data_IF_583214614507
#
_entry.id   IF_583214614507
#
_cell.length_a   1.000
_cell.length_b   1.000
_cell.length_c   1.000
_cell.angle_alpha   90.00
_cell.angle_beta   90.00
_cell.angle_gamma   90.00
#
_symmetry.space_group_name_H-M   'P 1'
#
loop_
_entity.id
_entity.type
_entity.pdbx_description
1 polymer ?
#
# COMPACT_ATOMS: atom_id res chain seq x y z
N UNK A 1 -16.11 -0.53 -7.98
CA UNK A 1 -16.08 -2.30 -6.90
C UNK A 1 -14.67 -2.16 -7.20
N UNK A 2 -13.48 -1.77 -7.79
CA UNK A 2 -12.33 -2.24 -7.45
C UNK A 2 -11.76 -1.46 -6.55
N UNK A 3 -11.93 -0.29 -5.91
CA UNK A 3 -11.14 0.44 -5.09
C UNK A 3 -11.56 -0.32 -3.45
N UNK A 4 -12.70 -0.63 -3.53
CA UNK A 4 -13.62 -1.72 -2.01
C UNK A 4 -12.80 -2.84 -1.98
N UNK A 5 -12.22 -3.42 -3.02
CA UNK A 5 -11.23 -5.33 -3.27
C UNK A 5 -10.10 -5.08 -2.91
N UNK A 6 -9.68 -4.42 -3.73
CA UNK A 6 -8.31 -3.76 -4.38
C UNK A 6 -7.07 -3.78 -2.90
N UNK A 7 -7.59 -3.19 -1.61
CA UNK A 7 -6.77 -3.18 0.17
C UNK A 7 -6.77 -4.55 0.08
N UNK A 8 -7.92 -5.16 0.24
CA UNK A 8 -8.25 -6.76 0.79
C UNK A 8 -7.36 -7.52 -0.37
N UNK A 9 -7.57 -8.07 -1.33
CA UNK A 9 -7.26 -9.16 -1.87
C UNK A 9 -5.85 -8.40 -3.05
N UNK A 10 -5.72 -7.62 -3.43
CA UNK A 10 -4.60 -6.88 -3.84
C UNK A 10 -3.37 -6.77 -3.39
N UNK A 11 -3.62 -5.64 -2.34
CA UNK A 11 -2.46 -5.17 -1.47
C UNK A 11 -1.99 -6.24 -0.74
N UNK A 12 -3.51 -6.09 0.54
CA UNK A 12 -3.35 -7.71 1.77
C UNK A 12 -3.01 -8.97 1.22
N UNK A 13 -3.41 -9.84 0.27
CA UNK A 13 -3.47 -10.95 -0.30
C UNK A 13 -2.47 -11.43 -1.05
N UNK A 14 -2.85 -10.23 -2.20
CA UNK A 14 -1.45 -10.59 -3.49
C UNK A 14 -0.03 -10.11 -3.09
N UNK A 15 0.32 -9.00 -2.71
CA UNK A 15 1.02 -7.76 -2.28
C UNK A 15 1.77 -8.48 -0.69
N UNK A 16 1.05 -9.52 0.15
CA UNK A 16 1.35 -9.45 1.06
C UNK A 16 1.56 -8.98 2.06
N UNK A 17 0.67 -7.87 2.44
CA UNK A 17 0.69 -6.61 2.78
C UNK A 17 -0.45 -6.56 4.77
N UNK A 18 -0.41 -8.25 4.58
CA UNK A 18 -1.60 -8.82 5.40
C UNK A 18 -1.42 -9.50 6.21
N UNK A 19 -1.75 -9.74 7.26
CA UNK A 19 -1.73 -11.04 8.25
C UNK A 19 -0.13 -12.08 8.41
N UNK A 20 0.99 -11.40 7.94
CA UNK A 20 2.67 -11.69 7.95
C UNK A 20 2.22 -12.42 7.18
N UNK A 21 1.94 -11.83 6.03
CA UNK A 21 2.39 -12.64 4.61
C UNK A 21 1.25 -13.90 4.58
N UNK A 22 0.23 -13.28 3.96
CA UNK A 22 -0.24 -14.66 3.67
C UNK A 22 -0.18 -15.82 2.35
N UNK A 23 0.54 -15.15 1.00
CA UNK A 23 1.28 -15.56 0.10
C UNK A 23 2.05 -17.18 0.60
N UNK A 24 2.77 -17.35 1.65
CA UNK A 24 2.87 -18.43 1.79
C UNK A 24 2.02 -19.57 2.26
N UNK A 25 0.84 -19.73 2.34
CA UNK A 25 -0.36 -20.23 2.77
C UNK A 25 -0.73 -20.86 1.85
N UNK A 26 -1.83 -19.16 1.16
CA UNK A 26 -2.91 -19.08 0.02
C UNK A 26 -2.63 -19.95 -1.34
N UNK A 27 -1.26 -19.75 -1.79
CA UNK A 27 -1.20 -20.10 -3.04
C UNK A 27 -1.23 -19.16 -4.18
N UNK A 28 -1.11 -17.60 -3.22
CA UNK A 28 -1.07 -16.64 -4.25
C UNK A 28 -0.44 -16.76 -5.53
N UNK A 29 0.30 -17.99 -5.93
CA UNK A 29 0.84 -17.21 -7.58
C UNK A 29 0.17 -17.88 -8.43
N UNK A 30 -0.50 -19.16 -7.61
CA UNK A 30 -1.64 -19.34 -8.85
C UNK A 30 -2.97 -18.89 -9.54
N UNK A 31 -3.36 -17.73 -8.76
CA UNK A 31 -3.89 -16.36 -9.65
C UNK A 31 -3.56 -15.59 -10.89
N UNK A 32 -3.49 -16.09 -11.19
CA UNK A 32 -2.77 -15.25 -12.52
C UNK A 32 -3.69 -14.31 -12.75
N UNK A 33 -4.84 -14.07 -12.86
CA UNK A 33 -5.87 -12.87 -13.32
C UNK A 33 -5.68 -11.85 -12.06
N UNK A 34 -5.92 -12.66 -10.94
CA UNK A 34 -5.95 -11.12 -9.91
C UNK A 34 -4.82 -10.84 -9.61
N UNK A 35 -3.31 -11.70 -9.85
CA UNK A 35 -2.11 -10.81 -10.00
C UNK A 35 -2.11 -10.05 -10.29
N UNK A 36 -2.85 -9.97 -12.02
CA UNK A 36 -2.31 -8.89 -13.31
C UNK A 36 -2.79 -7.74 -12.66
N UNK A 37 -4.22 -8.25 -12.66
CA UNK A 37 -5.12 -6.98 -12.12
C UNK A 37 -5.03 -6.32 -10.47
N UNK A 38 -4.37 -7.02 -9.57
CA UNK A 38 -3.36 -6.41 -8.72
C UNK A 38 -2.11 -5.46 -8.79
N UNK A 39 -1.86 -5.81 -9.90
CA UNK A 39 -0.54 -4.70 -10.25
C UNK A 39 -0.91 -3.60 -11.12
N UNK A 40 -1.35 -3.92 -12.26
CA UNK A 40 -2.20 -2.82 -12.65
C UNK A 40 -3.10 -1.90 -11.93
N UNK A 41 -3.51 -2.43 -10.98
CA UNK A 41 -4.31 -0.80 -9.89
C UNK A 41 -3.05 -0.41 -9.35
N UNK A 42 -2.24 -1.20 -8.56
CA UNK A 42 -1.22 -0.94 -7.88
C UNK A 42 -0.31 0.47 -8.68
N UNK A 43 -0.29 0.47 -9.55
CA UNK A 43 0.82 1.11 -10.85
C UNK A 43 0.24 2.49 -10.52
N UNK A 44 -1.02 2.43 -10.45
CA UNK A 44 -1.69 4.52 -10.25
C UNK A 44 -1.17 5.16 -9.37
N UNK A 45 -1.04 6.06 -9.74
CA UNK A 45 -0.61 7.21 -8.97
C UNK A 45 -1.40 7.69 -7.39
N UNK A 46 -2.45 7.58 -7.58
CA UNK A 46 -3.71 7.97 -6.84
C UNK A 46 -3.32 6.49 -5.96
N UNK A 47 -3.37 5.60 -6.08
CA UNK A 47 -3.37 4.34 -5.51
C UNK A 47 -2.13 4.28 -4.62
N UNK A 48 -1.19 4.40 -5.38
CA UNK A 48 0.54 4.89 -4.47
C UNK A 48 0.13 5.71 -3.09
N UNK A 49 -0.17 7.07 -3.72
CA UNK A 49 -0.38 8.04 -2.55
C UNK A 49 -1.46 7.21 -1.43
N UNK A 50 -2.75 7.10 -2.01
CA UNK A 50 -4.28 6.67 -1.35
C UNK A 50 -3.43 5.87 -0.27
N UNK A 51 -2.36 4.74 -0.44
CA UNK A 51 -2.42 3.77 0.36
C UNK A 51 -1.31 4.31 1.46
N UNK A 52 -1.24 5.62 1.90
CA UNK A 52 -0.30 6.32 2.72
C UNK A 52 -0.82 6.54 3.66
N UNK A 53 -2.05 7.21 3.03
CA UNK A 53 -2.78 8.08 4.80
C UNK A 53 -2.85 7.46 5.92
N UNK A 54 -2.96 7.65 6.61
CA UNK A 54 -3.02 7.24 8.03
C UNK A 54 -2.29 5.54 8.29
N UNK A 55 -1.66 5.48 7.53
CA UNK A 55 -0.92 3.90 7.66
C UNK A 55 0.44 4.90 8.75
N UNK A 56 0.43 3.44 9.21
CA UNK A 56 1.29 3.38 11.01
C UNK A 56 2.44 2.64 11.04
N UNK A 57 1.85 1.50 9.65
CA UNK A 57 3.00 0.34 9.41
C UNK A 57 3.63 0.15 8.39
N UNK A 58 4.73 -0.73 8.38
CA UNK A 58 5.16 -0.83 6.66
C UNK A 58 6.59 0.12 6.82
N UNK A 59 7.19 0.29 5.41
CA UNK A 59 8.67 0.74 5.06
C UNK A 59 7.88 2.53 5.75
N UNK A 60 8.69 3.67 6.27
CA UNK A 60 8.59 4.46 6.67
C UNK A 60 8.06 6.32 5.69
N UNK A 61 9.00 5.57 4.13
CA UNK A 61 8.60 6.33 3.35
C UNK A 61 7.08 6.02 2.60
N UNK A 62 6.45 5.17 3.39
CA UNK A 62 5.35 4.68 2.67
C UNK A 62 4.58 5.18 3.88
N UNK A 63 4.29 5.80 4.83
CA UNK A 63 3.59 6.15 5.94
C UNK A 63 3.42 7.75 6.31
N UNK A 64 1.85 7.82 5.78
CA UNK A 64 1.79 9.73 5.93
C UNK A 64 0.90 9.47 7.06
N UNK A 65 0.82 9.26 8.79
CA UNK A 65 0.25 9.35 9.55
C UNK A 65 -0.96 10.33 9.62
N UNK A 66 -1.03 11.47 8.90
CA UNK A 66 -1.99 12.64 8.61
C UNK A 66 -2.01 12.89 7.90
N UNK A 67 -2.60 14.01 6.52
CA UNK A 67 -3.07 14.21 5.25
C UNK A 67 -3.72 15.74 5.71
N UNK A 68 -3.15 17.01 5.63
CA UNK A 68 -3.76 18.19 5.52
C UNK A 68 -3.53 18.95 3.76
N UNK A 69 -2.56 18.27 3.19
CA UNK A 69 -1.90 19.20 1.96
C UNK A 69 -1.35 18.34 0.81
N UNK A 70 -1.51 18.93 -0.05
CA UNK A 70 -1.28 17.85 -1.20
C UNK A 70 0.47 17.47 -1.21
N UNK A 71 1.27 18.84 -0.36
CA UNK A 71 2.37 18.78 0.18
C UNK A 71 3.20 17.94 0.69
N UNK A 72 2.18 17.42 1.74
CA UNK A 72 2.61 16.52 2.68
C UNK A 72 3.45 15.23 2.18
N UNK A 73 2.94 14.73 0.93
CA UNK A 73 3.68 13.38 0.48
C UNK A 73 5.17 13.46 0.37
N UNK A 74 5.44 15.09 -0.06
CA UNK A 74 6.83 15.05 0.01
C UNK A 74 7.61 15.67 1.22
N UNK A 75 7.11 16.28 2.45
CA UNK A 75 7.78 17.03 3.67
C UNK A 75 7.77 15.75 4.85
N UNK A 76 6.23 15.40 4.79
CA UNK A 76 5.58 14.34 6.06
C UNK A 76 5.67 13.08 6.03
N UNK A 77 6.09 12.41 5.12
CA UNK A 77 6.48 11.08 5.22
C UNK A 77 6.83 10.58 6.46
N UNK A 78 7.20 9.87 7.31
CA UNK A 78 7.92 9.40 8.46
C UNK A 78 9.47 9.05 8.32
N UNK A 79 9.86 8.85 7.19
CA UNK A 79 11.10 8.85 6.98
C UNK A 79 11.89 10.19 6.93
N UNK A 80 11.17 10.96 6.13
CA UNK A 80 11.38 12.63 6.20
C UNK A 80 10.96 13.33 7.88
N UNK A 81 10.02 13.01 8.55
CA UNK A 81 10.05 13.27 9.67
C UNK A 81 10.87 12.91 10.74
N UNK A 82 11.78 11.16 10.56
CA UNK A 82 12.47 10.73 11.64
C UNK A 82 13.98 11.46 11.29
N UNK A 83 14.39 12.42 10.10
CA UNK A 83 15.85 12.22 8.96
C UNK A 83 15.68 14.00 9.96
N UNK A 84 14.70 14.67 10.45
CA UNK A 84 14.85 15.73 10.95
C UNK A 84 14.90 16.21 12.58
N UNK A 85 15.05 14.53 13.05
CA UNK A 85 15.43 15.32 14.61
C UNK A 85 16.44 14.21 14.91
#
# INVERSE_FOLDING_TARGET
>A
ADMAIWPWYGNGMLNGASYNDPRKFLQTHEYKNLTRWTKEIGERPTVKRGRMVNRTSGPPEEQLRERHDASDFRTKTQDKIAARG
#
